data_IF_819445635816
#
_entry.id   IF_819445635816
#
_cell.length_a   1.000
_cell.length_b   1.000
_cell.length_c   1.000
_cell.angle_alpha   90.00
_cell.angle_beta   90.00
_cell.angle_gamma   90.00
#
_symmetry.space_group_name_H-M   'P 1'
#
loop_
_entity.id
_entity.type
_entity.pdbx_description
1 polymer ?
#
# COMPACT_ATOMS: atom_id res chain seq x y z
N UNK A 1 16.90 -22.56 14.21
CA UNK A 1 16.02 -22.66 13.10
C UNK A 1 17.44 -23.57 12.01
N UNK A 2 17.03 -24.71 11.73
CA UNK A 2 18.13 -25.06 10.72
C UNK A 2 17.77 -24.23 9.37
N UNK A 3 19.00 -24.18 8.41
CA UNK A 3 18.64 -23.72 6.97
C UNK A 3 18.32 -24.63 6.43
N UNK A 4 17.38 -24.18 5.40
CA UNK A 4 16.49 -24.98 4.40
C UNK A 4 17.66 -24.99 3.32
N UNK A 5 17.17 -26.33 2.72
CA UNK A 5 18.24 -26.68 1.46
C UNK A 5 17.47 -26.27 0.31
N UNK A 6 18.13 -25.73 -0.84
CA UNK A 6 17.59 -25.52 -2.05
C UNK A 6 16.44 -26.59 -2.40
N UNK A 7 16.50 -27.47 -2.27
CA UNK A 7 15.89 -28.67 -3.09
C UNK A 7 14.09 -28.34 -1.75
N UNK A 8 14.15 -28.16 -0.84
CA UNK A 8 13.10 -27.85 0.04
C UNK A 8 12.77 -26.53 -0.30
N UNK A 9 13.36 -25.85 -0.97
CA UNK A 9 12.80 -24.15 -1.14
C UNK A 9 11.46 -24.67 -2.06
N UNK A 10 12.77 -25.39 -3.18
CA UNK A 10 11.57 -25.27 -4.35
C UNK A 10 10.24 -25.94 -4.04
N UNK A 11 10.67 -27.62 -3.88
CA UNK A 11 9.12 -28.44 -3.09
C UNK A 11 8.33 -27.26 -2.74
N UNK A 12 8.53 -26.84 -2.01
CA UNK A 12 7.65 -25.77 -1.01
C UNK A 12 6.80 -25.13 -2.01
N UNK A 13 7.35 -24.65 -2.92
CA UNK A 13 7.34 -23.55 -3.92
C UNK A 13 6.31 -24.38 -5.09
N UNK A 14 6.39 -25.76 -5.50
CA UNK A 14 6.03 -26.42 -6.95
C UNK A 14 4.84 -26.67 -5.59
N UNK A 15 4.61 -26.98 -4.49
CA UNK A 15 3.30 -27.69 -3.70
C UNK A 15 2.29 -26.63 -3.60
N UNK A 16 2.84 -25.36 -3.49
CA UNK A 16 2.11 -23.90 -3.64
C UNK A 16 1.32 -24.05 -5.05
N UNK A 17 2.07 -23.58 -5.67
CA UNK A 17 1.57 -23.60 -7.12
C UNK A 17 0.69 -24.62 -7.36
N UNK A 18 1.06 -26.00 -7.52
CA UNK A 18 -0.05 -27.11 -7.91
C UNK A 18 -1.25 -26.76 -6.52
N UNK A 19 -1.09 -26.57 -5.68
CA UNK A 19 -2.83 -26.04 -4.75
C UNK A 19 -3.25 -24.88 -4.77
N UNK A 20 -2.67 -24.21 -5.54
CA UNK A 20 -3.37 -22.75 -6.71
C UNK A 20 -4.23 -23.22 -7.60
N UNK A 21 -3.37 -23.65 -8.52
CA UNK A 21 -3.75 -24.43 -9.74
C UNK A 21 -5.02 -25.36 -9.32
N UNK A 22 -4.91 -26.63 -8.29
CA UNK A 22 -6.02 -27.38 -7.80
C UNK A 22 -7.68 -26.40 -7.57
N UNK A 23 -6.79 -24.81 -6.51
CA UNK A 23 -8.28 -24.39 -6.06
C UNK A 23 -8.93 -23.44 -6.74
N UNK A 24 -7.97 -22.62 -7.78
CA UNK A 24 -8.29 -22.14 -8.92
C UNK A 24 -9.96 -22.52 -9.96
N UNK A 25 -9.50 -24.12 -9.98
CA UNK A 25 -10.32 -24.96 -11.29
C UNK A 25 -11.36 -25.60 -9.90
N UNK A 26 -11.74 -25.09 -8.59
CA UNK A 26 -12.76 -25.76 -8.03
C UNK A 26 -13.86 -24.91 -8.19
N UNK A 27 -15.33 -25.67 -7.77
CA UNK A 27 -16.65 -24.85 -8.03
C UNK A 27 -17.25 -24.31 -6.90
N UNK A 28 -17.55 -23.54 -6.32
CA UNK A 28 -17.94 -23.46 -5.05
C UNK A 28 -19.85 -23.57 -4.96
N UNK A 29 -20.59 -24.27 -5.98
CA UNK A 29 -22.00 -24.20 -5.68
C UNK A 29 -22.58 -25.04 -4.63
N UNK A 30 -21.75 -25.88 -4.50
CA UNK A 30 -21.92 -27.07 -3.45
C UNK A 30 -22.20 -25.96 -1.75
N UNK A 31 -22.03 -25.07 -2.00
CA UNK A 31 -21.43 -24.21 -0.60
C UNK A 31 -22.72 -23.67 -0.79
N UNK A 32 -23.06 -23.67 1.02
CA UNK A 32 -24.12 -22.59 1.47
C UNK A 32 -23.34 -21.08 1.39
N UNK A 33 -24.10 -19.86 1.73
CA UNK A 33 -23.30 -18.71 1.74
C UNK A 33 -22.91 -18.46 3.40
N UNK A 34 -22.93 -18.90 4.39
CA UNK A 34 -22.09 -18.80 5.15
C UNK A 34 -21.00 -20.26 5.77
N UNK A 35 -20.68 -20.77 4.32
CA UNK A 35 -19.24 -21.70 4.23
C UNK A 35 -18.68 -20.82 3.03
N UNK A 36 -19.41 -20.02 1.98
CA UNK A 36 -18.47 -19.43 1.22
C UNK A 36 -17.74 -18.03 1.62
N UNK A 37 -18.50 -17.35 3.02
CA UNK A 37 -18.00 -16.51 3.61
C UNK A 37 -16.38 -16.75 4.26
N UNK A 38 -16.83 -18.06 5.09
CA UNK A 38 -15.98 -18.78 5.76
C UNK A 38 -14.58 -18.91 5.11
N UNK A 39 -14.64 -19.36 3.98
CA UNK A 39 -13.51 -19.61 3.17
C UNK A 39 -12.89 -18.28 2.01
N UNK A 40 -13.77 -17.33 1.99
CA UNK A 40 -13.20 -16.40 1.42
C UNK A 40 -12.63 -15.71 2.99
N UNK A 41 -12.75 -15.65 3.91
CA UNK A 41 -11.89 -15.47 5.03
C UNK A 41 -10.33 -16.06 5.63
N UNK A 42 -11.19 -17.41 5.44
CA UNK A 42 -9.74 -18.37 4.88
C UNK A 42 -8.37 -17.81 3.98
N UNK A 43 -8.88 -17.87 2.34
CA UNK A 43 -8.23 -17.57 1.68
C UNK A 43 -7.87 -15.99 2.18
N UNK A 44 -8.28 -14.83 2.26
CA UNK A 44 -7.69 -13.60 2.55
C UNK A 44 -6.54 -13.99 3.80
N UNK A 45 -6.79 -14.34 5.10
CA UNK A 45 -5.70 -15.23 6.14
C UNK A 45 -4.41 -15.34 5.54
N UNK A 46 -4.77 -16.31 3.69
CA UNK A 46 -3.21 -16.88 3.18
C UNK A 46 -3.02 -16.08 2.57
N UNK A 47 -3.49 -14.74 1.77
CA UNK A 47 -3.01 -14.18 1.35
C UNK A 47 -2.19 -13.24 2.31
N UNK A 48 -2.71 -13.03 3.53
CA UNK A 48 -2.05 -11.69 4.14
C UNK A 48 -0.60 -12.55 5.07
N UNK A 49 -0.58 -13.95 5.04
CA UNK A 49 0.37 -14.97 5.31
C UNK A 49 1.83 -14.71 4.52
N UNK A 50 1.47 -14.90 3.23
CA UNK A 50 2.18 -14.58 1.75
C UNK A 50 2.90 -13.65 2.08
N UNK A 51 2.98 -12.16 2.48
CA UNK A 51 3.82 -11.32 2.68
C UNK A 51 5.17 -11.89 3.90
N UNK A 52 4.64 -12.60 4.71
CA UNK A 52 6.00 -12.96 5.73
C UNK A 52 7.18 -13.73 5.10
N UNK A 53 7.22 -14.54 3.90
CA UNK A 53 8.41 -15.14 2.94
C UNK A 53 9.19 -13.75 2.29
N UNK A 54 8.00 -13.33 1.86
CA UNK A 54 8.10 -11.92 0.87
C UNK A 54 9.11 -11.03 1.35
N UNK A 55 8.88 -10.57 2.47
CA UNK A 55 9.86 -9.90 3.45
C UNK A 55 11.25 -10.63 4.07
N UNK A 56 11.15 -11.69 3.86
CA UNK A 56 12.21 -12.59 4.15
C UNK A 56 13.12 -11.94 2.93
N UNK A 57 12.57 -12.49 1.73
CA UNK A 57 13.55 -12.57 -0.07
C UNK A 57 13.95 -11.15 0.05
N UNK A 58 13.14 -10.00 0.47
CA UNK A 58 13.47 -8.73 -0.22
C UNK A 58 14.52 -8.02 0.40
N UNK A 59 14.75 -8.61 2.65
CA UNK A 59 15.91 -8.38 3.58
C UNK A 59 16.76 -9.46 2.58
N UNK A 60 17.13 -10.31 2.24
CA UNK A 60 18.36 -10.87 1.79
C UNK A 60 18.52 -10.82 0.58
N UNK A 61 17.79 -10.44 -0.33
CA UNK A 61 18.32 -9.62 -1.66
C UNK A 61 18.64 -8.27 -1.45
N UNK A 62 18.41 -7.44 -0.75
CA UNK A 62 18.92 -6.05 -0.50
C UNK A 62 20.12 -6.94 0.54
N UNK A 63 20.30 -7.36 1.41
CA UNK A 63 21.76 -7.70 1.91
C UNK A 63 22.82 -8.60 1.30
N UNK A 64 22.55 -9.54 0.15
CA UNK A 64 23.59 -10.21 0.11
C UNK A 64 23.53 -9.69 -1.91
N UNK A 65 22.51 -9.07 -2.42
CA UNK A 65 22.95 -8.84 -3.71
C UNK A 65 23.82 -7.39 -3.67
N UNK A 66 24.46 -7.57 -4.90
CA UNK A 66 25.31 -6.02 -5.61
C UNK A 66 24.58 -5.35 -6.80
N UNK A 67 24.43 -3.79 -6.77
CA UNK A 67 23.42 -3.62 -7.78
C UNK A 67 23.62 -3.78 -9.11
N UNK A 68 25.52 -4.43 -9.32
CA UNK A 68 25.40 -5.14 -10.91
C UNK A 68 24.62 -6.19 -10.73
N UNK A 69 24.39 -7.11 -10.29
CA UNK A 69 23.71 -8.50 -10.14
C UNK A 69 22.45 -8.13 -9.92
N UNK A 70 21.67 -7.02 -9.54
CA UNK A 70 20.48 -6.61 -9.69
C UNK A 70 20.23 -5.95 -11.20
N UNK A 71 21.49 -5.66 -11.74
CA UNK A 71 21.01 -4.27 -12.80
C UNK A 71 20.73 -3.31 -12.61
N UNK A 72 21.07 -2.85 -11.26
CA UNK A 72 20.83 -1.64 -11.01
C UNK A 72 19.90 -1.61 -9.29
N UNK A 73 19.43 -0.50 -8.59
CA UNK A 73 19.10 -0.07 -7.80
C UNK A 73 18.18 -1.07 -7.21
N UNK A 74 18.00 -2.41 -5.69
CA UNK A 74 17.24 -2.70 -5.87
C UNK A 74 15.92 -2.52 -5.72
N UNK A 75 15.45 -1.01 -5.68
CA UNK A 75 14.03 -0.66 -5.40
C UNK A 75 13.92 -0.64 -7.30
N UNK A 76 14.52 -0.39 -8.11
CA UNK A 76 14.40 -0.66 -9.74
C UNK A 76 14.24 -2.11 -9.62
N UNK A 77 15.36 -2.73 -9.68
CA UNK A 77 15.35 -3.93 -10.10
C UNK A 77 14.03 -5.31 -9.82
N UNK A 78 13.84 -4.11 -8.21
CA UNK A 78 12.01 -5.66 -7.78
C UNK A 78 11.33 -4.73 -8.68
N UNK A 79 10.87 -3.58 -8.83
CA UNK A 79 9.68 -2.91 -10.03
C UNK A 79 9.75 -3.89 -11.31
N UNK A 80 11.06 -4.04 -12.08
CA UNK A 80 11.15 -4.31 -13.08
C UNK A 80 10.42 -6.17 -13.22
N UNK A 81 11.48 -6.97 -12.11
CA UNK A 81 11.30 -8.17 -12.37
C UNK A 81 10.00 -8.30 -12.06
N UNK A 82 8.64 -7.99 -11.20
CA UNK A 82 7.47 -7.59 -10.47
C UNK A 82 6.84 -7.46 -11.27
N UNK A 83 6.85 -6.32 -12.19
CA UNK A 83 6.00 -5.95 -12.77
C UNK A 83 5.21 -4.85 -12.32
N UNK A 84 5.72 -3.66 -11.23
CA UNK A 84 5.23 -3.23 -10.25
C UNK A 84 6.01 -1.89 -10.13
N UNK A 85 4.86 -0.79 -9.49
CA UNK A 85 5.87 0.42 -9.89
C UNK A 85 6.99 0.71 -8.69
N UNK A 86 7.54 1.57 -8.96
CA UNK A 86 9.33 2.20 -7.87
C UNK A 86 8.58 2.22 -7.13
N UNK A 87 7.02 3.17 -6.75
CA UNK A 87 6.28 3.27 -5.38
C UNK A 87 6.37 2.12 -4.48
N UNK A 88 5.66 1.14 -5.21
CA UNK A 88 5.13 -0.02 -4.53
C UNK A 88 6.29 -1.00 -3.77
N UNK A 89 7.48 -1.01 -4.94
CA UNK A 89 8.38 -1.70 -4.75
C UNK A 89 9.37 -0.96 -3.45
N UNK A 90 9.39 0.45 -3.29
CA UNK A 90 9.52 1.46 -2.34
C UNK A 90 8.93 0.96 -1.10
N UNK A 91 8.00 0.93 -1.29
CA UNK A 91 6.66 0.23 0.15
C UNK A 91 7.21 -0.97 0.63
N UNK A 92 7.28 -1.83 -0.10
CA UNK A 92 7.74 -3.20 0.11
C UNK A 92 8.76 -3.81 0.57
N UNK A 93 9.81 -2.75 0.21
CA UNK A 93 11.25 -2.55 0.54
C UNK A 93 11.04 -2.37 2.46
N UNK A 94 10.11 -1.23 2.47
CA UNK A 94 10.37 -0.20 3.53
C UNK A 94 9.61 -1.15 4.82
N UNK A 95 8.67 -2.19 3.98
CA UNK A 95 7.59 -2.94 5.24
C UNK A 95 8.45 -3.71 5.56
N UNK A 96 9.38 -4.82 4.35
CA UNK A 96 9.92 -5.45 4.74
C UNK A 96 11.46 -5.16 5.73
N UNK A 97 11.79 -4.11 5.62
CA UNK A 97 12.95 -3.66 6.99
C UNK A 97 12.36 -3.81 8.16
N UNK A 98 10.86 -3.50 8.32
CA UNK A 98 10.40 -3.36 9.37
C UNK A 98 9.77 -4.22 10.12
N UNK A 99 9.13 -4.82 9.28
CA UNK A 99 8.46 -6.69 9.61
C UNK A 99 9.16 -7.93 9.38
N UNK A 100 10.09 -8.08 8.48
CA UNK A 100 10.91 -9.26 8.10
C UNK A 100 12.44 -9.22 9.23
N UNK A 101 13.00 -10.47 9.40
CA UNK A 101 13.67 -10.82 10.25
C UNK A 101 15.16 -10.01 9.31
N UNK A 102 16.08 -9.43 10.72
CA UNK A 102 17.00 -8.85 10.28
C UNK A 102 18.27 -9.38 10.79
N UNK A 103 19.52 -9.11 10.43
CA UNK A 103 20.52 -9.77 10.71
C UNK A 103 21.55 -8.93 11.64
N UNK A 104 22.19 -9.33 12.38
CA UNK A 104 23.27 -8.67 13.09
C UNK A 104 24.64 -8.62 12.32
N UNK A 105 25.18 -7.62 12.43
CA UNK A 105 26.87 -7.76 11.87
C UNK A 105 27.39 -9.10 12.34
N UNK A 106 27.04 -10.03 13.28
CA UNK A 106 27.82 -11.24 13.17
C UNK A 106 27.14 -11.96 12.95
N UNK A 107 25.56 -12.10 12.10
CA UNK A 107 24.95 -13.11 11.00
C UNK A 107 23.91 -13.41 12.00
N UNK A 108 24.03 -13.09 13.53
CA UNK A 108 22.82 -13.69 14.37
C UNK A 108 21.23 -12.98 13.96
N UNK A 109 20.71 -14.01 13.70
CA UNK A 109 19.27 -13.54 13.34
C UNK A 109 18.72 -11.99 14.58
N UNK A 110 17.97 -11.42 14.28
CA UNK A 110 17.65 -10.24 14.92
C UNK A 110 16.05 -9.83 14.90
N UNK A 111 15.04 -10.63 15.93
CA UNK A 111 13.47 -10.14 15.95
C UNK A 111 12.92 -8.78 15.00
N UNK A 112 12.15 -8.91 14.23
CA UNK A 112 11.57 -7.63 13.45
C UNK A 112 11.63 -6.44 14.22
N UNK A 113 11.78 -5.13 13.63
CA UNK A 113 11.50 -3.55 14.46
C UNK A 113 9.73 -3.75 14.64
N UNK A 114 9.10 -3.96 14.33
CA UNK A 114 7.86 -4.20 14.20
C UNK A 114 7.32 -5.90 14.83
N UNK A 115 7.61 -5.88 15.83
CA UNK A 115 7.50 -7.46 16.43
C UNK A 115 5.66 -8.04 16.29
N UNK A 116 5.36 -6.93 17.44
CA UNK A 116 4.53 -7.52 17.77
C UNK A 116 3.14 -7.12 15.91
N UNK A 117 3.60 -6.20 15.37
CA UNK A 117 2.87 -6.31 13.80
C UNK A 117 3.43 -7.65 13.05
N UNK A 118 4.66 -8.02 13.14
CA UNK A 118 4.96 -8.77 12.20
C UNK A 118 4.40 -10.37 12.59
N UNK A 119 4.13 -10.73 14.09
CA UNK A 119 3.30 -11.79 14.33
C UNK A 119 2.07 -11.63 14.13
N UNK A 120 1.16 -10.73 14.11
CA UNK A 120 0.28 -11.02 13.66
C UNK A 120 -0.08 -10.66 12.08
N UNK A 121 1.00 -10.57 11.30
CA UNK A 121 0.96 -10.64 9.61
C UNK A 121 1.33 -12.22 9.82
N UNK A 122 1.92 -12.93 10.62
CA UNK A 122 2.35 -14.44 10.15
C UNK A 122 0.83 -14.81 10.94
N UNK A 123 0.29 -14.53 11.40
CA UNK A 123 -1.17 -15.19 12.08
C UNK A 123 -2.12 -15.04 10.89
N UNK A 124 -1.92 -13.91 9.57
CA UNK A 124 -2.78 -14.06 8.80
C UNK A 124 -3.57 -13.16 9.72
N UNK A 125 -3.64 -12.33 10.85
CA UNK A 125 -4.44 -11.49 11.23
C UNK A 125 -4.67 -10.12 10.68
N UNK A 126 -3.82 -9.61 10.34
CA UNK A 126 -3.86 -8.02 9.75
C UNK A 126 -3.11 -8.26 8.25
N UNK A 127 -3.63 -7.45 7.36
CA UNK A 127 -3.30 -7.32 6.23
C UNK A 127 -2.82 -5.90 5.98
N UNK A 128 -2.12 -5.44 4.56
CA UNK A 128 -1.88 -4.42 4.21
C UNK A 128 -2.11 -3.06 4.88
N UNK A 129 -2.97 -2.96 4.66
CA UNK A 129 -3.97 -1.63 5.31
C UNK A 129 -3.75 -1.68 6.78
N UNK A 130 -3.46 -2.72 7.72
CA UNK A 130 -3.47 -2.52 8.95
C UNK A 130 -1.78 -1.78 8.92
N UNK A 131 -1.37 -2.98 8.69
CA UNK A 131 0.18 -2.72 8.23
C UNK A 131 0.73 -1.01 8.45
N UNK A 132 -0.08 -0.46 6.91
CA UNK A 132 0.10 1.10 6.93
C UNK A 132 -0.35 1.60 7.97
N UNK A 133 -1.60 1.15 8.50
CA UNK A 133 -2.27 2.92 9.84
C UNK A 133 -0.50 2.24 11.02
N UNK A 134 -0.40 0.96 11.03
CA UNK A 134 0.40 0.79 12.21
C UNK A 134 1.92 1.40 11.88
N UNK A 135 2.26 1.77 10.89
CA UNK A 135 3.54 1.99 10.59
C UNK A 135 3.57 3.91 10.32
N UNK A 136 2.44 4.26 9.74
CA UNK A 136 1.99 5.58 9.63
C UNK A 136 2.08 6.40 10.87
N UNK A 137 1.44 5.42 11.84
CA UNK A 137 1.34 6.14 13.28
C UNK A 137 2.59 6.10 13.76
N UNK A 138 3.54 4.98 14.04
CA UNK A 138 4.80 5.04 14.74
C UNK A 138 5.21 6.26 14.14
N UNK A 139 5.61 6.65 12.49
CA UNK A 139 6.36 7.27 11.99
C UNK A 139 5.79 9.16 11.95
N UNK A 140 4.53 8.75 13.08
CA UNK A 140 3.96 10.52 13.16
C UNK A 140 4.17 10.55 14.58
N UNK A 141 4.59 9.59 15.42
CA UNK A 141 5.33 9.89 16.89
C UNK A 141 5.99 10.93 17.05
N UNK A 142 5.98 11.97 17.89
CA UNK A 142 6.86 12.64 18.38
C UNK A 142 8.36 12.04 18.32
N UNK A 143 9.15 12.71 18.71
CA UNK A 143 10.73 12.08 18.79
C UNK A 143 10.97 11.74 20.20
N UNK A 144 10.47 12.79 20.51
CA UNK A 144 10.23 12.42 22.35
C UNK A 144 9.50 11.38 23.68
N UNK A 145 8.94 10.60 22.81
CA UNK A 145 8.45 9.45 22.92
C UNK A 145 9.51 8.66 23.44
N UNK A 146 9.61 7.43 24.33
CA UNK A 146 10.60 6.85 24.86
C UNK A 146 10.15 5.84 23.76
N UNK A 147 11.00 4.72 23.52
CA UNK A 147 11.06 3.06 22.43
C UNK A 147 9.82 1.74 23.71
N UNK A 148 9.87 2.28 24.41
CA UNK A 148 9.37 1.37 25.50
C UNK A 148 7.52 2.35 25.29
N UNK A 149 7.19 3.31 25.54
CA UNK A 149 5.63 3.16 24.55
C UNK A 149 5.48 3.57 23.26
N UNK A 150 6.29 3.31 22.51
CA UNK A 150 6.50 3.07 21.09
C UNK A 150 5.99 1.62 20.64
N UNK A 151 6.69 0.73 21.48
CA UNK A 151 6.31 -0.45 21.40
C UNK A 151 5.22 -1.04 21.97
N UNK A 152 4.81 -0.37 23.29
CA UNK A 152 3.63 -0.48 23.86
C UNK A 152 2.07 -0.33 22.51
N UNK A 153 2.53 0.89 21.95
CA UNK A 153 1.75 1.36 20.85
C UNK A 153 1.55 0.21 20.05
N UNK A 154 2.60 -0.16 19.57
CA UNK A 154 2.90 -1.16 18.42
C UNK A 154 1.76 -2.51 18.78
N UNK A 155 2.33 -2.56 19.67
CA UNK A 155 1.46 -4.14 20.52
C UNK A 155 0.17 -3.89 20.35
N UNK A 156 -0.17 -2.68 20.90
CA UNK A 156 -2.01 -2.34 21.32
C UNK A 156 -2.46 -2.26 19.93
N UNK A 157 -2.10 -1.67 19.07
CA UNK A 157 -2.49 -1.21 17.58
C UNK A 157 -2.63 -2.58 16.55
N UNK A 158 -1.63 -3.87 16.94
CA UNK A 158 -1.50 -5.08 16.35
C UNK A 158 -2.94 -5.52 16.69
N UNK A 159 -2.64 -6.10 17.96
CA UNK A 159 -3.84 -6.44 18.64
C UNK A 159 -5.36 -6.20 18.55
N UNK A 160 -5.79 -4.78 18.39
CA UNK A 160 -7.05 -4.06 18.14
C UNK A 160 -7.16 -4.03 16.28
N UNK A 161 -5.89 -4.49 15.21
CA UNK A 161 -6.04 -4.78 14.14
C UNK A 161 -6.32 -5.59 14.14
N UNK A 162 -6.17 -7.35 14.96
CA UNK A 162 -6.68 -8.45 15.05
C UNK A 162 -8.57 -8.71 14.54
N UNK A 163 -8.91 -7.82 15.12
CA UNK A 163 -10.82 -7.29 15.09
C UNK A 163 -11.21 -6.22 14.80
N UNK A 164 -10.40 -5.42 14.18
CA UNK A 164 -11.04 -4.54 13.40
C UNK A 164 -10.59 -4.08 11.82
N UNK A 165 -11.94 -3.14 11.17
CA UNK A 165 -11.29 -2.68 10.01
C UNK A 165 -9.95 -1.61 9.87
N UNK A 166 -9.02 -1.41 8.74
CA UNK A 166 -8.26 -0.90 8.59
C UNK A 166 -8.80 0.64 8.76
N UNK A 167 -9.85 1.21 8.59
CA UNK A 167 -10.13 2.11 8.61
C UNK A 167 -10.61 2.70 10.29
N UNK A 168 -11.25 1.80 10.69
CA UNK A 168 -11.32 1.85 12.09
C UNK A 168 -10.20 1.97 13.57
N UNK A 169 -9.20 0.88 12.68
CA UNK A 169 -7.81 1.37 13.08
C UNK A 169 -7.44 2.59 13.02
N UNK A 170 -7.55 3.26 12.11
CA UNK A 170 -6.85 4.64 12.09
C UNK A 170 -7.66 5.52 12.67
N UNK A 171 -9.06 5.46 13.24
CA UNK A 171 -9.35 6.17 14.14
C UNK A 171 -8.67 6.15 15.27
N UNK A 172 -8.50 4.94 16.14
CA UNK A 172 -8.39 4.26 17.46
C UNK A 172 -6.86 4.83 17.31
N UNK A 173 -5.84 4.50 15.85
CA UNK A 173 -4.59 5.12 16.17
C UNK A 173 -4.53 6.79 16.38
N UNK A 174 -5.24 7.45 15.52
CA UNK A 174 -5.51 9.27 15.96
C UNK A 174 -6.28 8.73 17.38
N UNK A 175 -6.89 8.79 18.22
CA UNK A 175 -7.30 8.67 19.76
C UNK A 175 -5.93 8.21 20.32
N UNK A 176 -5.31 7.45 20.24
CA UNK A 176 -3.97 7.06 20.84
C UNK A 176 -3.26 8.09 20.67
N UNK A 177 -2.86 8.43 19.26
CA UNK A 177 -2.15 10.20 19.02
C UNK A 177 -2.11 11.16 20.14
N UNK A 178 -3.69 11.42 20.14
CA UNK A 178 -3.95 12.71 21.22
C UNK A 178 -3.67 12.10 22.48
N UNK A 179 -3.94 11.11 22.80
CA UNK A 179 -3.07 10.52 24.19
C UNK A 179 -2.32 10.70 24.73
N UNK A 180 -1.49 10.16 23.55
CA UNK A 180 -0.23 10.26 23.75
C UNK A 180 0.94 11.83 24.06
N UNK A 181 0.44 12.76 22.98
CA UNK A 181 0.82 13.81 22.66
C UNK A 181 -0.41 14.78 22.55
N UNK A 182 -0.86 15.12 24.57
CA UNK A 182 -2.45 15.94 24.57
C UNK A 182 -1.99 17.29 23.70
N UNK A 183 -0.67 17.51 23.89
CA UNK A 183 -0.66 19.16 23.65
C UNK A 183 -0.15 19.59 22.37
N UNK A 184 0.17 18.36 21.49
CA UNK A 184 0.33 18.41 20.23
C UNK A 184 1.87 19.03 20.04
N UNK A 185 2.65 18.78 20.77
CA UNK A 185 4.14 19.31 20.84
C UNK A 185 5.11 19.02 19.98
N UNK A 186 5.06 19.37 18.79
CA UNK A 186 5.83 19.03 17.52
C UNK A 186 7.14 20.17 17.86
N UNK A 187 8.14 19.24 17.50
CA UNK A 187 9.71 20.13 17.70
C UNK A 187 9.80 20.57 16.41
N UNK A 188 10.52 22.00 16.40
CA UNK A 188 10.51 22.73 14.90
C UNK A 188 11.15 21.78 13.64
N UNK A 189 12.03 20.35 14.61
CA UNK A 189 12.88 19.42 13.61
C UNK A 189 11.71 18.48 12.94
N UNK A 190 10.84 18.09 14.14
CA UNK A 190 9.46 17.04 13.57
C UNK A 190 9.06 18.43 12.96
N UNK A 191 8.50 18.98 12.41
CA UNK A 191 7.90 19.44 11.76
C UNK A 191 8.77 20.17 10.13
N UNK A 192 10.21 20.08 10.32
CA UNK A 192 10.89 20.20 9.36
C UNK A 192 10.76 18.84 8.63
N UNK A 193 11.04 17.93 9.16
CA UNK A 193 11.14 16.53 8.49
C UNK A 193 9.48 16.35 7.45
N UNK A 194 8.42 16.81 7.78
CA UNK A 194 7.35 16.67 7.10
C UNK A 194 7.27 17.74 6.40
N UNK A 195 7.60 18.93 6.17
CA UNK A 195 7.66 20.26 5.34
C UNK A 195 8.18 20.00 3.83
N UNK A 196 7.20 20.06 3.06
CA UNK A 196 7.61 20.10 1.59
C UNK A 196 6.25 20.42 0.82
N UNK A 197 6.68 20.70 -0.58
CA UNK A 197 5.89 20.62 -1.44
C UNK A 197 5.88 19.94 -2.49
N UNK A 198 5.08 19.03 -2.97
CA UNK A 198 5.53 18.74 -4.63
C UNK A 198 4.55 18.84 -5.44
N UNK A 199 5.00 19.17 -6.77
CA UNK A 199 4.33 19.84 -8.06
C UNK A 199 4.21 18.48 -8.62
N UNK A 200 2.74 17.61 -8.69
CA UNK A 200 3.33 16.87 -9.91
C UNK A 200 3.27 16.78 -11.31
N UNK A 201 3.32 15.90 -12.11
CA UNK A 201 3.49 15.99 -13.54
C UNK A 201 2.16 17.22 -14.20
N UNK A 202 1.93 17.66 -15.18
CA UNK A 202 0.67 18.57 -15.90
C UNK A 202 0.26 16.95 -16.54
N UNK A 203 -1.38 17.13 -16.22
CA UNK A 203 -2.64 16.69 -16.67
C UNK A 203 -2.86 16.62 -17.82
N UNK A 204 -3.46 15.93 -18.63
CA UNK A 204 -4.68 16.21 -19.84
C UNK A 204 -5.07 17.59 -20.06
N UNK A 205 -5.64 18.40 -19.14
CA UNK A 205 -6.43 19.26 -19.02
C UNK A 205 -5.68 20.63 -18.83
N UNK A 206 -4.09 20.26 -18.47
CA UNK A 206 -3.19 21.39 -18.43
C UNK A 206 -2.94 21.99 -16.67
N UNK A 207 -3.70 21.11 -15.79
CA UNK A 207 -3.78 21.02 -14.47
C UNK A 207 -2.40 20.31 -13.80
N UNK A 208 -2.01 20.49 -12.57
CA UNK A 208 -0.88 19.85 -11.60
C UNK A 208 -1.50 19.52 -10.28
N UNK A 209 -1.22 18.35 -9.89
CA UNK A 209 -1.59 18.12 -8.89
C UNK A 209 -0.22 18.60 -7.72
N UNK A 210 -0.90 19.76 -6.54
CA UNK A 210 -0.07 20.28 -5.56
C UNK A 210 -0.43 19.33 -4.33
N UNK A 211 0.49 18.81 -3.37
CA UNK A 211 0.67 17.91 -2.55
C UNK A 211 1.81 18.12 -1.52
N UNK A 212 1.15 18.44 -0.27
CA UNK A 212 2.52 18.54 0.74
C UNK A 212 1.97 18.84 2.14
N UNK A 213 2.81 19.26 2.75
CA UNK A 213 2.79 20.02 4.22
C UNK A 213 3.36 21.54 4.40
N UNK A 214 2.70 22.32 5.13
CA UNK A 214 3.36 23.86 5.37
C UNK A 214 2.89 23.74 6.70
N UNK A 215 3.76 24.70 7.67
CA UNK A 215 4.08 24.86 8.48
C UNK A 215 2.76 25.91 9.26
N UNK A 216 2.18 25.98 10.29
CA UNK A 216 1.01 26.12 10.65
C UNK A 216 1.37 27.78 10.68
N UNK A 217 2.52 28.61 10.81
CA UNK A 217 2.31 30.13 9.85
C UNK A 217 2.22 30.14 8.93
N UNK A 218 2.42 29.28 7.63
CA UNK A 218 1.76 29.27 6.18
C UNK A 218 0.04 28.95 6.18
N UNK A 219 -0.58 28.65 7.23
CA UNK A 219 -1.75 28.15 6.98
C UNK A 219 -2.56 29.43 6.57
N UNK A 220 -2.65 30.36 7.51
CA UNK A 220 -3.69 31.31 7.35
C UNK A 220 -3.84 32.40 6.32
N UNK A 221 -2.66 32.59 5.27
CA UNK A 221 -2.46 33.29 3.86
C UNK A 221 -3.38 32.22 2.93
N UNK A 222 -2.66 30.93 3.26
CA UNK A 222 -3.53 29.88 2.40
C UNK A 222 -4.77 28.95 2.32
N UNK A 223 -5.62 29.96 3.22
CA UNK A 223 -6.54 29.31 3.08
C UNK A 223 -7.66 30.00 1.91
N UNK A 224 -8.07 28.93 1.24
CA UNK A 224 -8.27 29.60 0.06
C UNK A 224 -10.01 29.79 0.40
N UNK A 225 -10.18 30.70 -0.15
CA UNK A 225 -11.38 31.24 0.01
C UNK A 225 -12.11 30.43 -0.76
N UNK A 226 -13.28 29.84 -0.01
CA UNK A 226 -14.19 28.71 -0.79
C UNK A 226 -14.59 29.71 -2.18
N UNK A 227 -14.47 29.16 -2.79
CA UNK A 227 -15.22 29.93 -4.20
C UNK A 227 -16.08 29.99 -3.76
N UNK A 228 -17.53 30.99 -4.24
CA UNK A 228 -18.81 30.60 -3.88
C UNK A 228 -19.26 30.57 -5.52
N UNK A 229 -19.37 29.19 -5.26
CA UNK A 229 -19.59 28.18 -6.24
C UNK A 229 -21.26 28.14 -5.85
N UNK A 230 -22.58 28.26 -6.73
CA UNK A 230 -23.28 27.98 -6.31
C UNK A 230 -23.42 26.78 -6.56
N UNK A 231 -24.20 26.14 -4.87
CA UNK A 231 -24.04 24.69 -5.07
C UNK A 231 -25.08 24.71 -5.77
N UNK A 232 -25.14 23.62 -7.12
CA UNK A 232 -25.45 22.89 -7.99
C UNK A 232 -25.92 22.04 -6.76
N UNK A 233 -27.19 21.69 -6.57
CA UNK A 233 -28.20 21.19 -5.94
C UNK A 233 -27.59 19.33 -6.32
N UNK A 234 -27.69 18.65 -5.09
CA UNK A 234 -27.37 17.38 -5.77
C UNK A 234 -28.92 17.19 -5.99
N UNK A 235 -29.17 17.40 -7.77
CA UNK A 235 -30.56 16.71 -7.72
C UNK A 235 -29.97 15.26 -8.14
N UNK A 236 -30.82 14.35 -7.00
CA UNK A 236 -31.40 13.26 -7.53
C UNK A 236 -32.20 13.38 -8.44
N UNK A 237 -31.57 12.21 -9.64
CA UNK A 237 -32.12 12.29 -10.66
C UNK A 237 -32.76 11.36 -10.65
N UNK A 238 -34.02 10.71 -10.14
CA UNK A 238 -35.01 10.39 -10.54
C UNK A 238 -35.74 10.52 -11.70
N UNK A 239 -34.73 9.87 -12.66
CA UNK A 239 -35.24 10.13 -13.64
C UNK A 239 -34.45 9.26 -15.19
N UNK A 240 -35.09 8.02 -15.56
CA UNK A 240 -34.60 7.36 -16.16
C UNK A 240 -34.68 8.18 -17.69
N UNK A 241 -32.91 7.78 -18.01
CA UNK A 241 -33.16 8.15 -19.55
C UNK A 241 -33.99 7.40 -20.37
N UNK A 242 -35.27 7.82 -21.21
CA UNK A 242 -35.96 7.65 -22.07
C UNK A 242 -34.68 7.28 -23.34
N UNK A 243 -34.34 6.17 -23.93
CA UNK A 243 -33.44 6.40 -25.19
C UNK A 243 -34.96 5.97 -26.38
N UNK A 244 -34.86 7.33 -27.04
CA UNK A 244 -35.50 7.30 -28.08
C UNK A 244 -34.81 6.95 -29.24
N UNK A 245 -34.84 5.36 -29.71
CA UNK A 245 -34.34 5.27 -30.93
C UNK A 245 -35.07 6.14 -32.24
N UNK A 246 -33.96 7.32 -32.97
CA UNK A 246 -34.56 7.99 -34.42
C UNK A 246 -33.09 7.86 -34.65
N UNK A 247 -32.77 6.85 -36.11
CA UNK A 247 -32.14 7.17 -37.17
C UNK A 247 -30.60 6.73 -36.89
N UNK A 248 -30.73 6.19 -37.79
CA UNK A 248 -28.99 5.93 -38.44
C UNK A 248 -28.01 6.86 -38.92
N UNK A 249 -26.72 7.04 -38.77
CA UNK A 249 -26.20 8.15 -38.75
C UNK A 249 -25.87 7.82 -40.80
N UNK A 250 -26.20 8.93 -41.38
CA UNK A 250 -26.11 9.14 -42.29
C UNK A 250 -24.47 8.86 -43.48
N UNK A 251 -24.05 8.16 -44.42
CA UNK A 251 -22.53 8.01 -45.05
C UNK A 251 -22.51 8.86 -45.51
N UNK A 252 -21.11 9.17 -44.80
CA UNK A 252 -20.17 11.11 -45.19
C UNK A 252 -19.89 10.25 -46.59
N UNK A 253 -19.40 10.86 -47.54
CA UNK A 253 -19.32 10.43 -49.02
C UNK A 253 -17.82 10.56 -48.78
N UNK A 254 -16.80 10.46 -49.68
CA UNK A 254 -15.62 9.67 -49.49
C UNK A 254 -15.25 11.24 -49.85
N UNK A 255 -13.80 12.08 -49.52
CA UNK A 255 -13.36 13.30 -49.73
C UNK A 255 -11.57 12.88 -50.65
N UNK A 256 -11.26 13.89 -51.64
CA UNK A 256 -10.44 13.69 -52.56
C UNK A 256 -9.46 13.21 -51.81
N UNK A 257 -8.79 12.25 -53.07
CA UNK A 257 -7.50 11.13 -52.91
C UNK A 257 -6.60 12.51 -53.16
N UNK A 258 -5.18 12.54 -51.98
CA UNK A 258 -4.55 13.49 -52.13
C UNK A 258 -3.40 12.37 -52.43
N UNK A 259 -2.64 12.88 -53.84
CA UNK A 259 -1.39 12.17 -54.56
C UNK A 259 -0.28 12.77 -53.43
N UNK A 260 0.53 11.65 -53.23
CA UNK A 260 1.72 11.68 -52.29
C UNK A 260 2.99 11.84 -53.60
N UNK A 261 3.75 12.55 -53.55
CA UNK A 261 4.71 13.39 -54.48
C UNK A 261 5.74 11.80 -54.55
N UNK A 262 6.73 11.53 -55.40
CA UNK A 262 7.56 10.08 -55.39
C UNK A 262 9.01 11.76 -54.98
N UNK A 263 9.78 11.50 -54.40
CA UNK A 263 10.93 11.96 -53.83
C UNK A 263 12.13 11.09 -54.99
N UNK A 264 12.64 11.51 -55.54
CA UNK A 264 14.54 10.68 -56.41
C UNK A 264 15.41 10.22 -55.59
#
# INVERSE_FOLDING_TARGET
MGSSTREEIVEVFDALDYDEDRLCGLTFDVLTTPERMAFLERLERLARRLRVPEHALINQIGEQSSDEELGGRLRCALADRLHITPAEAGRRIAEAADLGERRAMTGEPLSPQLTATAEAQRDGLIGDGHVKVIRDFLRALPAAIDLGTRTAAETQLAQLGASRRPDDLAGLAKQLMDWLNPDGNYTDEDRARKRGLSLGKQEHDGMSRLSGYVDPELRPPWKPSKPNWPHRGCVTATTKPQWSMTSPPQKRAPGPTVQTPAFP
#
